data_IF_132608055082
#
_entry.id   IF_132608055082
#
_cell.length_a   1.000
_cell.length_b   1.000
_cell.length_c   1.000
_cell.angle_alpha   90.00
_cell.angle_beta   90.00
_cell.angle_gamma   90.00
#
_symmetry.space_group_name_H-M   'P 1'
#
loop_
_entity.id
_entity.type
_entity.pdbx_description
1 polymer ?
#
# COMPACT_ATOMS: atom_id res chain seq x y z
N UNK A 1 -45.08 19.83 13.22
CA UNK A 1 -43.71 20.06 13.07
C UNK A 1 -42.57 18.91 12.54
N UNK A 2 -42.24 19.39 11.38
CA UNK A 2 -41.29 17.67 10.72
C UNK A 2 -40.23 17.93 11.61
N UNK A 3 -39.83 16.58 12.01
CA UNK A 3 -38.58 16.24 12.74
C UNK A 3 -37.44 16.75 11.76
N UNK A 4 -36.49 17.90 12.05
CA UNK A 4 -35.63 18.27 11.61
C UNK A 4 -34.36 16.76 11.75
N UNK A 5 -34.09 16.16 10.69
CA UNK A 5 -32.60 15.66 11.04
C UNK A 5 -32.56 13.80 10.79
N UNK A 6 -33.38 13.98 9.85
CA UNK A 6 -33.16 12.62 9.24
C UNK A 6 -32.56 12.51 8.31
N UNK A 7 -30.75 12.38 8.05
CA UNK A 7 -29.87 12.14 7.47
C UNK A 7 -30.16 11.18 6.48
N UNK A 8 -30.77 11.43 4.80
CA UNK A 8 -30.85 9.60 3.62
C UNK A 8 -29.64 9.70 3.82
N UNK A 9 -29.04 8.26 3.94
CA UNK A 9 -27.85 7.56 3.70
C UNK A 9 -28.29 7.11 1.95
N UNK A 10 -27.72 8.18 1.07
CA UNK A 10 -27.85 8.36 -0.63
C UNK A 10 -26.58 7.48 -0.61
N UNK A 11 -26.63 6.62 -1.75
CA UNK A 11 -25.40 5.96 -2.47
C UNK A 11 -25.56 5.72 -3.61
N UNK A 12 -24.38 6.51 -4.28
CA UNK A 12 -24.92 6.44 -5.85
C UNK A 12 -23.82 5.66 -6.52
N UNK A 13 -23.45 4.40 -5.86
CA UNK A 13 -22.45 3.82 -6.69
C UNK A 13 -22.51 2.68 -7.22
N UNK A 14 -22.11 2.62 -8.55
CA UNK A 14 -22.55 1.50 -9.93
C UNK A 14 -22.40 0.14 -9.21
N UNK A 15 -23.57 -0.65 -9.64
CA UNK A 15 -23.59 -2.50 -9.18
C UNK A 15 -22.50 -2.73 -9.89
N UNK A 16 -21.75 -3.56 -9.54
CA UNK A 16 -20.75 -4.52 -9.83
C UNK A 16 -21.21 -5.87 -9.03
N UNK A 17 -20.78 -6.87 -9.97
CA UNK A 17 -20.84 -8.50 -9.49
C UNK A 17 -19.54 -8.79 -8.61
N UNK A 18 -19.39 -9.78 -7.78
CA UNK A 18 -18.08 -9.94 -7.44
C UNK A 18 -16.76 -10.19 -8.16
N UNK A 19 -16.90 -10.78 -9.24
CA UNK A 19 -16.39 -11.38 -10.48
C UNK A 19 -15.80 -10.13 -11.39
N UNK A 20 -16.43 -9.20 -11.56
CA UNK A 20 -16.54 -7.83 -12.04
C UNK A 20 -15.65 -6.71 -11.10
N UNK A 21 -15.48 -6.94 -9.88
CA UNK A 21 -15.10 -5.99 -8.76
C UNK A 21 -13.59 -6.12 -8.54
N UNK A 22 -13.61 -7.75 -8.67
CA UNK A 22 -12.24 -8.36 -8.20
C UNK A 22 -11.73 -8.75 -9.76
N UNK A 23 -11.66 -8.37 -10.75
CA UNK A 23 -11.27 -7.89 -12.08
C UNK A 23 -10.27 -6.59 -12.20
N UNK A 24 -11.18 -5.64 -11.65
CA UNK A 24 -10.88 -4.39 -11.89
C UNK A 24 -9.90 -3.89 -10.71
N UNK A 25 -10.23 -4.57 -9.09
CA UNK A 25 -9.91 -4.31 -8.27
C UNK A 25 -9.25 -5.32 -7.77
N UNK A 26 -8.05 -5.95 -8.49
CA UNK A 26 -7.77 -7.40 -7.71
C UNK A 26 -6.70 -6.80 -6.08
N UNK A 27 -7.15 -8.20 -5.67
CA UNK A 27 -6.57 -8.00 -4.47
C UNK A 27 -4.89 -7.87 -4.14
N UNK A 28 -4.26 -6.65 -3.74
CA UNK A 28 -3.01 -6.74 -3.72
C UNK A 28 -2.69 -7.52 -2.83
N UNK A 29 -2.53 -8.79 -2.38
CA UNK A 29 -1.83 -9.14 -0.86
C UNK A 29 -0.57 -8.80 -0.43
N UNK A 30 -0.35 -7.51 0.30
CA UNK A 30 0.47 -7.11 1.68
C UNK A 30 0.83 -7.98 2.60
N UNK A 31 2.54 -8.56 2.51
CA UNK A 31 2.91 -9.51 3.61
C UNK A 31 2.93 -8.28 4.58
N UNK A 32 2.71 -8.63 5.83
CA UNK A 32 2.66 -8.54 6.93
C UNK A 32 4.47 -7.95 7.23
N UNK A 33 4.92 -6.53 7.58
CA UNK A 33 5.86 -6.93 8.00
C UNK A 33 6.33 -6.77 9.27
N UNK A 34 7.31 -7.65 9.61
CA UNK A 34 7.46 -7.82 10.86
C UNK A 34 8.56 -6.67 11.77
N UNK A 35 8.65 -6.77 12.96
CA UNK A 35 9.66 -5.48 13.52
C UNK A 35 11.32 -6.14 13.23
N UNK A 36 11.24 -7.13 12.42
CA UNK A 36 12.47 -8.17 12.30
C UNK A 36 12.64 -6.90 10.39
N UNK A 37 11.81 -7.34 10.11
CA UNK A 37 11.94 -6.79 8.75
C UNK A 37 12.07 -5.20 8.53
N UNK A 38 11.61 -4.75 9.51
CA UNK A 38 11.88 -3.09 9.22
C UNK A 38 13.37 -2.76 9.98
N UNK A 39 14.16 -3.78 10.87
CA UNK A 39 15.16 -3.39 11.44
C UNK A 39 16.28 -4.38 10.25
N UNK A 40 16.20 -4.93 9.66
CA UNK A 40 16.73 -5.56 8.52
C UNK A 40 16.96 -4.60 7.11
N UNK A 41 15.26 -3.72 7.27
CA UNK A 41 15.84 -2.78 5.75
C UNK A 41 16.54 -1.83 6.73
N UNK A 42 16.32 -1.00 8.02
CA UNK A 42 17.45 -0.13 8.28
C UNK A 42 18.75 -0.53 8.56
N UNK A 43 19.41 -1.92 8.38
CA UNK A 43 20.55 -2.18 8.42
C UNK A 43 20.76 -2.59 6.76
N UNK A 44 20.10 -2.73 5.81
CA UNK A 44 20.02 -2.81 4.26
C UNK A 44 20.53 -1.34 3.65
N UNK A 45 19.66 -0.32 4.37
CA UNK A 45 20.08 0.93 3.89
C UNK A 45 21.32 1.88 4.67
N UNK A 46 21.21 1.38 5.68
CA UNK A 46 22.64 1.93 6.74
C UNK A 46 23.85 1.27 5.58
N UNK A 47 23.94 0.23 5.20
CA UNK A 47 25.24 -0.53 4.86
C UNK A 47 25.21 -0.69 2.99
N UNK A 48 23.84 0.30 2.53
CA UNK A 48 24.26 0.41 1.20
C UNK A 48 24.36 2.26 0.79
N UNK A 49 25.24 2.62 1.70
CA UNK A 49 26.18 3.90 1.43
C UNK A 49 26.44 3.36 0.03
N UNK A 50 26.55 4.08 -0.98
CA UNK A 50 26.98 4.00 -2.61
C UNK A 50 27.98 2.93 -2.60
N UNK A 51 27.87 1.82 -3.33
CA UNK A 51 28.43 0.98 -4.22
C UNK A 51 29.03 1.73 -5.28
N UNK A 52 28.83 3.53 -5.46
CA UNK A 52 29.45 3.87 -6.19
C UNK A 52 31.04 4.08 -5.88
N UNK A 53 31.33 4.30 -5.47
CA UNK A 53 32.74 4.16 -4.52
C UNK A 53 33.97 3.00 -5.36
N UNK A 54 33.27 2.31 -5.08
CA UNK A 54 33.69 1.03 -5.46
C UNK A 54 34.23 0.71 -7.24
N UNK A 55 33.30 1.31 -7.97
CA UNK A 55 33.38 1.54 -9.10
C UNK A 55 34.39 2.93 -9.69
N UNK A 56 35.59 3.44 -9.08
CA UNK A 56 36.43 4.42 -9.23
C UNK A 56 37.90 4.23 -8.95
N UNK A 57 37.68 2.79 -8.27
CA UNK A 57 38.91 2.14 -7.55
C UNK A 57 39.53 1.17 -8.59
N UNK A 58 38.54 0.18 -9.44
CA UNK A 58 38.78 -0.43 -9.98
C UNK A 58 39.42 0.37 -11.84
N UNK A 59 40.22 1.50 -11.97
CA UNK A 59 41.42 1.34 -13.26
C UNK A 59 42.45 1.43 -12.58
#
# INVERSE_FOLDING_TARGET
MMRAGASHYVVTRPLYSEDSFNEEHKKVYRHHKTILDHVKQYFRYKIHTPLVLKKLFFF
#
